data_IF_451440975447
#
_entry.id   IF_451440975447
#
_cell.length_a   1.000
_cell.length_b   1.000
_cell.length_c   1.000
_cell.angle_alpha   90.00
_cell.angle_beta   90.00
_cell.angle_gamma   90.00
#
_symmetry.space_group_name_H-M   'P 1'
#
loop_
_entity.id
_entity.type
_entity.pdbx_description
1 polymer ?
#
# COMPACT_ATOMS: atom_id res chain seq x y z
N UNK A 1 -5.07 19.22 34.88
CA UNK A 1 -4.95 18.65 33.23
C UNK A 1 -5.38 18.56 32.24
N UNK A 2 -5.50 19.56 31.09
CA UNK A 2 -6.27 19.72 30.28
C UNK A 2 -6.43 18.18 29.47
N UNK A 3 -7.56 18.20 29.23
CA UNK A 3 -8.43 16.81 28.31
C UNK A 3 -7.73 16.81 26.82
N UNK A 4 -7.10 15.46 26.48
CA UNK A 4 -7.14 15.39 24.82
C UNK A 4 -8.49 16.02 24.05
N UNK A 5 -8.28 16.65 22.98
CA UNK A 5 -9.05 16.78 21.96
C UNK A 5 -9.10 15.50 21.09
N UNK A 6 -9.92 15.57 20.03
CA UNK A 6 -10.29 14.73 18.91
C UNK A 6 -10.35 15.83 17.54
N UNK A 7 -8.86 16.16 17.18
CA UNK A 7 -9.24 16.66 15.37
C UNK A 7 -9.50 15.98 14.41
N UNK A 8 -9.99 16.66 13.68
CA UNK A 8 -10.25 15.79 12.16
C UNK A 8 -9.41 17.00 10.58
N UNK A 9 -9.14 16.45 10.01
CA UNK A 9 -8.76 17.38 8.88
C UNK A 9 -9.27 15.95 7.27
N UNK A 10 -9.54 16.50 6.44
CA UNK A 10 -9.43 15.69 4.82
C UNK A 10 -8.58 16.60 4.14
N UNK A 11 -8.38 15.83 2.65
CA UNK A 11 -8.12 16.95 1.34
C UNK A 11 -6.60 17.49 0.91
N UNK A 12 -6.11 16.75 1.97
CA UNK A 12 -4.52 17.58 1.95
C UNK A 12 -4.15 17.63 0.97
N UNK A 13 -4.30 16.90 -0.27
CA UNK A 13 -3.57 17.05 -1.15
C UNK A 13 -2.11 17.25 -1.50
N UNK A 14 -1.30 16.68 -0.88
CA UNK A 14 -0.06 16.59 -0.48
C UNK A 14 0.98 16.59 -1.89
N UNK A 15 0.56 16.26 -2.80
CA UNK A 15 0.88 16.57 -4.01
C UNK A 15 1.27 18.19 -4.18
N UNK A 16 0.64 19.04 -4.31
CA UNK A 16 0.51 20.23 -4.29
C UNK A 16 1.70 20.94 -3.26
N UNK A 17 2.75 21.54 -3.46
CA UNK A 17 3.68 22.24 -2.60
C UNK A 17 3.04 22.54 -1.54
N UNK A 18 2.02 23.76 -1.93
CA UNK A 18 1.95 24.79 -0.70
C UNK A 18 1.20 23.88 0.48
N UNK A 19 0.12 22.66 -0.14
CA UNK A 19 -0.53 22.07 0.70
C UNK A 19 0.32 21.08 1.89
N UNK A 20 1.58 20.53 0.92
CA UNK A 20 2.36 20.02 1.97
C UNK A 20 3.51 20.91 2.96
N UNK A 21 3.53 22.17 3.03
CA UNK A 21 3.96 23.16 3.74
C UNK A 21 2.89 23.06 4.81
N UNK A 22 2.13 22.79 4.65
CA UNK A 22 0.82 23.04 5.33
C UNK A 22 0.85 22.00 6.38
N UNK A 23 0.81 20.94 5.93
CA UNK A 23 1.38 19.56 6.80
C UNK A 23 2.50 19.46 7.35
N UNK A 24 3.40 19.94 7.04
CA UNK A 24 5.03 20.21 7.45
C UNK A 24 4.40 21.08 8.71
N UNK A 25 3.91 22.07 9.23
CA UNK A 25 3.05 23.18 9.96
C UNK A 25 2.34 22.27 10.75
N UNK A 26 1.19 21.46 10.81
CA UNK A 26 0.51 20.90 11.69
C UNK A 26 1.24 20.16 12.67
N UNK A 27 0.71 20.74 13.99
CA UNK A 27 1.07 20.13 15.49
C UNK A 27 -0.16 20.44 16.07
N UNK A 28 -0.07 19.06 16.97
CA UNK A 28 -1.07 19.15 18.01
C UNK A 28 -0.75 20.42 19.07
N UNK A 29 -1.60 20.34 19.90
CA UNK A 29 -1.34 21.50 20.69
C UNK A 29 -1.21 20.43 21.90
N UNK A 30 -1.68 18.91 22.23
CA UNK A 30 -1.52 18.81 23.50
C UNK A 30 -1.24 17.33 23.38
N UNK A 31 -0.25 16.88 24.24
CA UNK A 31 0.10 15.24 24.15
C UNK A 31 -1.06 14.51 23.90
N UNK A 32 -1.89 14.62 24.06
CA UNK A 32 -2.90 13.49 24.11
C UNK A 32 -3.77 13.55 22.91
N UNK A 33 -3.49 14.62 22.17
CA UNK A 33 -4.47 15.28 21.03
C UNK A 33 -4.57 13.91 19.81
N UNK A 34 -5.69 13.49 19.41
CA UNK A 34 -5.94 12.50 18.21
C UNK A 34 -5.97 13.12 17.18
N UNK A 35 -5.93 12.62 15.93
CA UNK A 35 -6.02 13.41 14.69
C UNK A 35 -6.83 12.43 13.68
N UNK A 36 -8.39 12.63 13.20
CA UNK A 36 -8.50 11.57 11.57
C UNK A 36 -8.59 12.58 10.78
N UNK A 37 -8.10 11.61 9.94
CA UNK A 37 -7.53 11.85 8.51
C UNK A 37 -8.40 11.14 7.74
N UNK A 38 -9.60 11.85 7.37
CA UNK A 38 -10.91 11.60 6.59
C UNK A 38 -10.49 11.83 4.96
N UNK A 39 -9.57 10.76 4.12
CA UNK A 39 -8.95 10.92 2.70
C UNK A 39 -8.61 11.57 2.19
N UNK A 40 -7.97 11.71 0.46
CA UNK A 40 -7.76 12.69 0.39
C UNK A 40 -6.44 13.74 0.46
N UNK A 41 -5.39 12.67 1.14
CA UNK A 41 -4.35 13.09 1.00
C UNK A 41 -3.45 13.47 -0.44
N UNK A 42 -3.57 12.11 -0.77
CA UNK A 42 -2.47 12.48 -2.27
C UNK A 42 -3.04 11.28 -3.09
N UNK A 43 -2.64 11.32 -3.69
CA UNK A 43 -2.50 10.19 -5.17
C UNK A 43 -1.35 9.29 -5.04
N UNK A 44 -0.55 9.08 -4.57
CA UNK A 44 1.13 8.13 -4.70
C UNK A 44 1.03 7.87 -3.04
N UNK A 45 1.31 6.61 -3.11
CA UNK A 45 1.72 5.55 -1.82
C UNK A 45 2.40 6.30 -1.18
N UNK A 46 3.83 6.69 -1.62
CA UNK A 46 4.89 7.58 -0.50
C UNK A 46 4.24 9.00 -0.29
N UNK A 47 3.65 9.55 -0.85
CA UNK A 47 2.68 10.80 -0.43
C UNK A 47 1.86 10.44 1.12
N UNK A 48 1.06 9.31 0.82
CA UNK A 48 0.28 9.26 2.01
C UNK A 48 0.89 8.62 3.15
N UNK A 49 1.90 7.74 2.78
CA UNK A 49 3.27 7.05 4.05
C UNK A 49 3.64 8.01 4.99
N UNK A 50 4.25 9.24 3.73
CA UNK A 50 4.80 10.37 4.17
C UNK A 50 4.02 11.29 4.90
N UNK A 51 2.99 11.52 4.46
CA UNK A 51 1.63 12.80 5.57
C UNK A 51 1.48 11.69 6.91
N UNK A 52 1.13 10.28 6.69
CA UNK A 52 0.67 9.71 7.63
C UNK A 52 1.45 9.39 8.96
N UNK A 53 2.87 9.07 8.60
CA UNK A 53 3.84 9.12 9.21
C UNK A 53 4.51 10.56 10.11
N UNK A 54 4.18 11.81 8.97
CA UNK A 54 4.78 12.81 10.01
C UNK A 54 3.65 13.26 10.71
N UNK A 55 2.59 13.02 10.29
CA UNK A 55 1.40 13.33 11.78
C UNK A 55 1.55 12.01 13.29
N UNK A 56 1.93 10.96 12.24
CA UNK A 56 2.28 10.07 13.86
C UNK A 56 2.71 10.38 14.76
N UNK A 57 4.13 11.28 14.48
CA UNK A 57 5.12 11.55 15.05
C UNK A 57 4.52 12.84 15.71
N UNK A 58 3.18 13.38 15.67
CA UNK A 58 3.02 14.80 15.84
C UNK A 58 2.27 14.53 17.00
N UNK A 59 0.61 13.38 16.79
CA UNK A 59 -0.23 13.48 17.40
C UNK A 59 -0.08 12.36 18.63
N UNK A 60 -1.00 11.81 19.33
CA UNK A 60 -0.93 10.97 20.40
C UNK A 60 -1.52 9.95 19.45
N UNK A 61 -2.27 9.96 18.68
CA UNK A 61 -2.63 9.16 17.63
C UNK A 61 -3.04 9.66 16.69
N UNK A 62 -3.00 9.26 15.41
CA UNK A 62 -3.92 9.32 14.17
C UNK A 62 -4.53 7.32 13.38
N UNK A 63 -6.10 8.39 13.11
CA UNK A 63 -6.60 7.53 12.57
C UNK A 63 -6.98 8.11 11.53
N UNK A 64 -6.62 7.37 9.76
CA UNK A 64 -6.85 7.12 8.92
C UNK A 64 -7.85 6.46 8.36
N UNK A 65 -8.58 6.96 7.21
CA UNK A 65 -9.53 6.45 5.87
C UNK A 65 -8.99 6.76 4.52
N UNK A 66 -9.06 5.97 3.86
CA UNK A 66 -8.88 6.57 2.24
C UNK A 66 -10.05 7.01 1.91
N UNK A 67 -9.87 8.16 0.84
CA UNK A 67 -10.71 8.88 -0.05
C UNK A 67 -10.77 8.35 -1.30
N UNK A 68 -11.10 9.34 -2.16
CA UNK A 68 -10.97 8.79 -3.97
C UNK A 68 -9.90 9.02 -4.49
N UNK A 69 -9.23 9.90 -4.33
CA UNK A 69 -7.67 10.17 -4.93
C UNK A 69 -7.01 8.76 -4.38
N UNK A 70 -6.50 8.30 -2.98
CA UNK A 70 -6.25 7.29 -2.90
C UNK A 70 -6.78 6.09 -3.72
N UNK A 71 -8.01 6.03 -4.03
CA UNK A 71 -8.33 4.63 -4.51
C UNK A 71 -8.12 4.49 -6.14
N UNK A 72 -7.48 5.84 -7.06
CA UNK A 72 -7.60 6.02 -8.55
C UNK A 72 -6.13 5.25 -8.27
N UNK A 73 -5.78 4.56 -9.25
CA UNK A 73 -3.76 4.35 -10.17
C UNK A 73 -3.94 4.90 -11.35
N UNK A 74 -3.24 6.25 -10.73
CA UNK A 74 -2.80 6.97 -11.71
C UNK A 74 -1.69 6.18 -13.30
N UNK A 75 -2.20 6.64 -14.25
CA UNK A 75 -1.59 5.64 -15.47
C UNK A 75 0.01 5.67 -15.51
N UNK A 76 0.80 6.38 -14.51
CA UNK A 76 2.06 6.79 -14.10
C UNK A 76 2.70 5.44 -12.99
N UNK A 77 1.51 4.86 -12.47
CA UNK A 77 1.66 4.06 -11.55
C UNK A 77 1.76 2.80 -12.09
N UNK A 78 1.19 2.50 -13.19
CA UNK A 78 1.62 1.26 -14.47
C UNK A 78 2.76 1.48 -15.02
N UNK A 79 3.31 2.53 -15.08
CA UNK A 79 5.07 2.18 -16.04
C UNK A 79 5.89 1.77 -14.98
N UNK A 80 5.63 0.64 -14.68
CA UNK A 80 7.03 -0.23 -14.57
C UNK A 80 8.18 -0.18 -15.44
N UNK A 81 9.14 1.28 -15.03
CA UNK A 81 10.27 1.55 -16.32
C UNK A 81 10.43 -0.01 -17.19
N UNK A 82 10.32 0.25 -18.20
CA UNK A 82 11.31 -0.94 -19.03
C UNK A 82 12.13 -1.15 -18.67
N UNK A 83 12.20 -2.76 -18.59
CA UNK A 83 13.68 -3.18 -18.13
C UNK A 83 14.43 -2.47 -19.66
N UNK A 84 15.73 -1.75 -19.67
CA UNK A 84 16.84 -1.33 -19.95
C UNK A 84 18.04 -2.53 -20.03
N UNK A 85 17.30 -3.94 -20.24
CA UNK A 85 18.57 -4.38 -20.35
C UNK A 85 17.87 -6.13 -20.47
N UNK A 86 18.13 -6.58 -21.31
CA UNK A 86 17.42 -8.11 -21.10
C UNK A 86 18.70 -8.76 -19.98
N UNK A 87 18.08 -8.75 -18.90
CA UNK A 87 18.56 -9.40 -17.59
C UNK A 87 17.75 -11.01 -18.03
N UNK A 88 18.54 -11.90 -18.79
CA UNK A 88 18.64 -13.17 -18.79
C UNK A 88 18.95 -13.93 -17.20
N UNK A 89 18.22 -13.91 -16.39
CA UNK A 89 17.73 -14.87 -15.23
C UNK A 89 18.20 -16.29 -15.54
N UNK A 90 19.18 -16.78 -15.80
CA UNK A 90 18.96 -18.33 -15.91
C UNK A 90 19.24 -19.04 -14.38
N UNK A 91 17.91 -19.74 -14.67
CA UNK A 91 17.26 -20.42 -13.65
C UNK A 91 18.39 -22.10 -14.20
N UNK A 92 18.66 -22.50 -13.12
CA UNK A 92 19.31 -23.49 -13.34
C UNK A 92 18.25 -24.60 -12.30
N UNK A 93 18.08 -25.46 -13.15
CA UNK A 93 17.38 -26.38 -11.71
C UNK A 93 17.76 -27.14 -11.02
N UNK A 94 17.66 -26.56 -9.59
CA UNK A 94 18.52 -27.40 -8.57
C UNK A 94 18.02 -28.65 -8.43
N UNK A 95 18.24 -30.15 -9.12
CA UNK A 95 18.01 -31.66 -8.60
C UNK A 95 17.57 -31.80 -7.52
N UNK A 96 16.20 -31.20 -6.74
CA UNK A 96 15.89 -32.09 -5.67
C UNK A 96 14.76 -31.00 -5.69
N UNK A 97 13.31 -30.92 -6.28
CA UNK A 97 12.33 -30.22 -5.60
C UNK A 97 11.20 -31.02 -6.17
N UNK A 98 10.76 -32.43 -5.59
CA UNK A 98 9.63 -33.33 -5.76
C UNK A 98 8.14 -32.77 -5.77
N UNK A 99 7.77 -31.79 -6.79
CA UNK A 99 6.32 -31.36 -6.96
C UNK A 99 6.14 -32.75 -7.10
N UNK A 100 4.92 -33.11 -6.01
CA UNK A 100 3.66 -34.14 -6.01
C UNK A 100 2.55 -32.91 -6.21
N UNK A 101 2.43 -33.51 -7.92
CA UNK A 101 1.08 -32.62 -8.09
C UNK A 101 -0.04 -33.98 -7.93
N UNK A 102 -1.33 -33.43 -6.92
CA UNK A 102 -2.23 -34.49 -6.86
C UNK A 102 -2.93 -34.08 -8.34
N UNK A 103 -3.16 -35.08 -8.55
CA UNK A 103 -4.44 -35.03 -10.38
C UNK A 103 -5.85 -34.69 -9.63
N UNK A 104 -5.93 -33.44 -9.65
CA UNK A 104 -7.85 -33.01 -9.83
C UNK A 104 -8.42 -33.43 -10.56
N UNK A 105 -9.56 -34.42 -10.56
CA UNK A 105 -10.77 -34.86 -11.75
C UNK A 105 -10.32 -33.80 -12.84
N UNK A 106 -10.61 -34.12 -14.05
CA UNK A 106 -10.86 -33.07 -14.94
C UNK A 106 -12.14 -32.69 -15.15
N UNK A 107 -12.72 -31.57 -15.04
CA UNK A 107 -13.98 -30.80 -15.83
C UNK A 107 -13.90 -30.97 -17.03
N UNK A 108 -14.67 -31.96 -17.92
CA UNK A 108 -14.81 -31.14 -19.15
C UNK A 108 -16.22 -30.39 -19.04
N UNK A 109 -15.94 -29.01 -19.58
CA UNK A 109 -16.80 -28.17 -19.78
C UNK A 109 -15.95 -26.82 -20.92
N UNK A 110 -16.40 -27.06 -22.21
CA UNK A 110 -16.22 -25.73 -23.21
C UNK A 110 -16.88 -24.87 -23.06
N UNK A 111 -16.62 -23.39 -23.70
CA UNK A 111 -16.70 -22.19 -23.10
C UNK A 111 -17.46 -21.40 -23.00
N UNK A 112 -17.87 -20.74 -22.30
CA UNK A 112 -18.47 -19.18 -22.71
C UNK A 112 -17.73 -17.75 -21.47
N UNK A 113 -17.38 -17.23 -22.56
CA UNK A 113 -16.71 -15.86 -22.41
C UNK A 113 -16.55 -15.49 -20.85
N UNK A 114 -15.63 -14.80 -20.40
CA UNK A 114 -15.37 -13.68 -19.12
C UNK A 114 -15.82 -14.07 -18.05
N UNK A 115 -14.71 -14.71 -17.07
CA UNK A 115 -14.80 -14.76 -15.59
C UNK A 115 -12.99 -14.44 -15.42
N UNK A 116 -12.92 -13.62 -14.66
CA UNK A 116 -11.51 -13.44 -13.79
C UNK A 116 -10.97 -13.91 -13.35
N UNK A 117 -9.80 -14.26 -13.74
CA UNK A 117 -8.68 -15.01 -12.99
C UNK A 117 -8.22 -14.33 -12.00
N UNK A 118 -8.54 -15.19 -10.79
CA UNK A 118 -8.18 -14.66 -9.43
C UNK A 118 -7.59 -15.45 -8.87
N UNK A 119 -5.82 -15.65 -9.20
CA UNK A 119 -4.45 -16.06 -8.65
C UNK A 119 -4.64 -15.77 -6.91
N UNK A 120 -4.91 -16.13 -6.23
CA UNK A 120 -4.47 -16.41 -4.72
C UNK A 120 -3.64 -17.02 -4.63
N UNK A 121 -2.17 -16.07 -4.50
CA UNK A 121 -0.96 -16.59 -4.39
C UNK A 121 -0.78 -16.69 -2.32
N UNK A 122 -1.17 -17.50 -2.15
CA UNK A 122 -0.92 -17.77 -0.35
C UNK A 122 0.73 -17.67 -0.03
N UNK A 123 1.19 -16.83 0.13
CA UNK A 123 3.07 -16.61 0.49
C UNK A 123 2.97 -16.78 1.94
N UNK A 124 2.99 -18.45 2.33
CA UNK A 124 3.75 -18.82 3.75
C UNK A 124 4.98 -18.33 3.69
N UNK A 125 5.56 -17.28 4.70
CA UNK A 125 6.87 -17.11 5.36
C UNK A 125 7.19 -18.39 5.64
N UNK A 126 8.76 -18.47 5.24
CA UNK A 126 9.58 -19.71 5.98
C UNK A 126 10.88 -19.03 5.64
N UNK A 127 11.45 -18.75 6.50
CA UNK A 127 13.25 -18.17 6.51
C UNK A 127 13.74 -17.71 7.38
N UNK A 128 13.84 -17.98 8.45
CA UNK A 128 14.70 -17.51 9.84
C UNK A 128 16.49 -17.00 9.33
N UNK A 129 16.75 -16.04 9.73
CA UNK A 129 17.80 -15.78 9.55
C UNK A 129 18.94 -15.90 10.97
N UNK A 130 19.76 -16.96 10.86
CA UNK A 130 20.52 -17.00 12.23
C UNK A 130 21.59 -15.95 12.19
N UNK A 131 22.16 -15.55 13.32
CA UNK A 131 23.34 -14.79 13.77
C UNK A 131 24.50 -14.26 12.49
#
# INVERSE_FOLDING_TARGET
MAHGKLLAISDLHVGYPENRLVVEGLRSTNDQDWLIIAGDIGELVPDIEWAVRLLGERFAKVVWTPGNHELWTPPEARRVPEPSGETTVSVTPSASCSISMTSWPSRTSTPSSTARSRSSCSLRHCGTIKS
#
